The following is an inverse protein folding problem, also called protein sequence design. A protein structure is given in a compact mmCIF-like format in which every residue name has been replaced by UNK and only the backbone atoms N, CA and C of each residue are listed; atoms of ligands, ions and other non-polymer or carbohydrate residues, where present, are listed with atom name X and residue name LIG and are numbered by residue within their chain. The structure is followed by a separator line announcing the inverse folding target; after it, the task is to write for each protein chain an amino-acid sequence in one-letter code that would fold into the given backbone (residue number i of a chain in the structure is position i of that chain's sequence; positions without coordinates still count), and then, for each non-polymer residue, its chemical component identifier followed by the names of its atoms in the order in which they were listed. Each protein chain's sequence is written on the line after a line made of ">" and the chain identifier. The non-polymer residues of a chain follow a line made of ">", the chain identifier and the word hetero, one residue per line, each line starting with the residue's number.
data_IF_634907857489
#
_entry.id   IF_634907857489
#
_cell.length_a   1.000
_cell.length_b   1.000
_cell.length_c   1.000
_cell.angle_alpha   90.00
_cell.angle_beta   90.00
_cell.angle_gamma   90.00
#
_symmetry.space_group_name_H-M   'P 1'
#
loop_
_entity.id
_entity.type
_entity.pdbx_description
1 polymer ?
#
# COMPACT_ATOMS: atom_id res chain seq x y z
N UNK A 1 -12.26 43.39 22.92
CA UNK A 1 -11.47 42.70 21.69
C UNK A 1 -9.62 42.35 21.99
N UNK A 2 -10.37 41.62 22.99
CA UNK A 2 -8.86 40.65 23.61
C UNK A 2 -8.64 39.37 24.22
N UNK A 3 -10.30 38.90 23.72
CA UNK A 3 -10.24 37.57 24.25
C UNK A 3 -10.22 36.81 22.76
N UNK A 4 -10.52 37.43 21.15
CA UNK A 4 -10.84 36.64 20.17
C UNK A 4 -9.56 36.34 19.52
N UNK A 5 -8.51 37.19 19.97
CA UNK A 5 -7.15 37.33 19.80
C UNK A 5 -6.32 36.06 19.92
N UNK A 6 -7.01 35.29 21.20
CA UNK A 6 -5.90 34.32 22.05
C UNK A 6 -6.25 33.25 21.24
N UNK A 7 -7.47 33.21 20.47
CA UNK A 7 -7.88 31.77 20.51
C UNK A 7 -7.72 31.23 18.52
N UNK A 8 -7.37 32.58 17.92
CA UNK A 8 -6.67 32.32 16.42
C UNK A 8 -5.29 31.96 16.89
N UNK A 9 -4.70 32.02 17.79
CA UNK A 9 -3.36 32.18 17.98
C UNK A 9 -3.22 30.40 18.68
N UNK A 10 -4.23 29.89 19.15
CA UNK A 10 -4.24 28.14 19.95
C UNK A 10 -5.08 27.64 17.82
N UNK A 11 -5.30 28.01 17.23
CA UNK A 11 -5.72 27.61 16.57
C UNK A 11 -4.61 26.94 15.33
N UNK A 12 -4.11 28.09 15.00
CA UNK A 12 -2.90 28.25 14.14
C UNK A 12 -1.88 27.14 14.91
N UNK A 13 -1.28 27.16 16.15
CA UNK A 13 -0.56 26.29 16.68
C UNK A 13 -1.26 24.85 16.25
N UNK A 14 -2.36 25.04 16.32
CA UNK A 14 -2.97 22.91 16.48
C UNK A 14 -2.85 22.36 15.34
N UNK A 15 -3.27 23.43 14.33
CA UNK A 15 -2.60 22.99 12.54
C UNK A 15 -1.57 22.43 12.33
N UNK A 16 -0.17 23.16 12.95
CA UNK A 16 1.06 22.72 13.08
C UNK A 16 1.54 21.06 13.51
N UNK A 17 0.70 20.69 14.63
CA UNK A 17 1.17 20.06 15.10
C UNK A 17 1.08 18.33 14.27
N UNK A 18 -0.10 17.89 13.53
CA UNK A 18 -0.55 17.25 12.56
C UNK A 18 -0.05 17.15 11.13
N UNK A 19 1.08 18.17 10.88
CA UNK A 19 1.33 17.94 9.54
C UNK A 19 3.20 17.47 9.43
N UNK A 20 3.62 17.12 10.42
CA UNK A 20 5.33 16.58 10.30
C UNK A 20 5.81 15.27 10.05
N UNK A 21 5.47 15.39 8.62
CA UNK A 21 5.43 14.20 7.67
C UNK A 21 6.11 15.06 6.20
N UNK A 22 7.79 14.95 6.20
CA UNK A 22 8.09 15.89 5.22
C UNK A 22 7.66 15.48 3.90
N UNK A 23 7.12 16.03 3.32
CA UNK A 23 6.12 16.22 1.67
C UNK A 23 6.77 14.83 0.75
N UNK A 24 8.09 14.91 1.04
CA UNK A 24 9.14 13.84 0.35
C UNK A 24 8.74 12.53 0.61
N UNK A 25 8.70 11.98 1.61
CA UNK A 25 8.37 10.60 2.16
C UNK A 25 6.70 10.30 1.81
N UNK A 26 5.59 11.22 1.93
CA UNK A 26 4.59 11.40 1.43
C UNK A 26 4.65 11.27 -0.11
N UNK A 27 5.38 11.98 -0.72
CA UNK A 27 5.36 11.98 -1.91
C UNK A 27 6.07 10.47 -2.48
N UNK A 28 6.78 9.76 -2.32
CA UNK A 28 7.81 8.78 -2.22
C UNK A 28 7.18 7.50 -1.93
N UNK A 29 5.82 7.77 -0.86
CA UNK A 29 5.09 6.49 -0.76
C UNK A 29 4.31 6.54 -1.81
N UNK A 30 2.97 7.76 -2.04
CA UNK A 30 2.68 7.64 -3.13
C UNK A 30 2.48 7.21 -4.23
N UNK A 31 4.36 7.43 -5.18
CA UNK A 31 4.92 7.28 -6.05
C UNK A 31 5.04 5.56 -6.50
N UNK A 32 5.31 5.04 -5.17
CA UNK A 32 5.58 3.64 -4.93
C UNK A 32 4.80 2.54 -5.06
N UNK A 33 3.06 3.31 -4.20
CA UNK A 33 1.94 2.19 -4.27
C UNK A 33 1.40 2.38 -5.43
N UNK A 34 1.01 3.61 -6.24
CA UNK A 34 0.93 3.72 -7.78
C UNK A 34 1.44 3.73 -8.58
N UNK A 35 2.91 3.37 -8.48
CA UNK A 35 3.44 2.86 -9.56
C UNK A 35 2.55 1.41 -10.51
N UNK A 36 2.52 2.05 -11.75
CA UNK A 36 2.33 0.59 -12.67
C UNK A 36 3.55 0.29 -13.48
N UNK A 37 3.99 -1.17 -13.24
CA UNK A 37 4.78 -1.56 -14.42
C UNK A 37 4.80 -1.36 -15.71
N UNK A 38 5.60 -1.22 -16.20
CA UNK A 38 5.87 -1.34 -17.61
C UNK A 38 4.85 -1.96 -18.54
N UNK A 39 4.99 -3.13 -18.44
CA UNK A 39 4.56 -4.89 -18.98
C UNK A 39 3.37 -5.05 -18.22
N UNK A 40 2.64 -3.75 -17.44
CA UNK A 40 1.44 -3.94 -16.87
C UNK A 40 0.40 -2.63 -17.55
N UNK A 41 1.21 -1.49 -18.22
CA UNK A 41 0.60 -0.20 -18.23
C UNK A 41 -0.27 -0.47 -19.43
N UNK A 42 -0.13 -0.98 -20.54
CA UNK A 42 -0.77 -1.12 -22.05
C UNK A 42 -2.16 -2.17 -22.54
N UNK A 43 -1.86 -2.95 -21.37
CA UNK A 43 -2.85 -3.93 -21.84
C UNK A 43 -4.32 -3.83 -21.14
N UNK A 44 -5.21 -4.61 -22.18
CA UNK A 44 -6.32 -4.81 -21.74
C UNK A 44 -6.76 -5.52 -20.16
N UNK A 45 -7.89 -5.76 -19.14
CA UNK A 45 -8.24 -7.04 -18.24
C UNK A 45 -7.42 -8.34 -18.82
N UNK A 46 -6.62 -8.68 -17.60
CA UNK A 46 -6.13 -9.83 -17.47
C UNK A 46 -6.75 -11.02 -16.89
N UNK A 47 -7.88 -10.62 -16.26
CA UNK A 47 -8.13 -11.90 -15.14
C UNK A 47 -9.97 -11.44 -15.09
N UNK A 48 -10.54 -12.74 -14.63
CA UNK A 48 -12.05 -12.37 -14.51
C UNK A 48 -12.25 -11.26 -13.38
N UNK A 49 -11.10 -11.62 -12.39
CA UNK A 49 -11.54 -10.66 -11.18
C UNK A 49 -11.78 -9.32 -12.02
N UNK A 50 -10.58 -8.31 -12.82
CA UNK A 50 -10.67 -7.55 -13.39
C UNK A 50 -11.74 -6.87 -14.19
N UNK A 51 -11.81 -8.00 -14.95
CA UNK A 51 -13.39 -7.66 -15.90
C UNK A 51 -14.37 -7.21 -14.59
N UNK A 52 -14.87 -8.07 -13.79
CA UNK A 52 -15.86 -8.41 -12.67
C UNK A 52 -15.81 -6.67 -11.73
N UNK A 53 -14.82 -6.18 -11.81
CA UNK A 53 -14.48 -4.83 -10.60
C UNK A 53 -14.20 -3.92 -11.68
N UNK A 54 -14.33 -4.31 -12.97
CA UNK A 54 -13.69 -3.07 -13.82
C UNK A 54 -12.98 -2.11 -13.65
N UNK A 55 -11.37 -2.84 -12.93
CA UNK A 55 -10.21 -2.76 -12.49
C UNK A 55 -8.99 -3.17 -12.58
N UNK A 56 -7.95 -2.84 -13.05
CA UNK A 56 -6.65 -3.34 -13.48
C UNK A 56 -5.72 -3.59 -12.27
N UNK A 57 -5.55 -5.03 -12.14
CA UNK A 57 -4.64 -5.43 -10.93
C UNK A 57 -3.50 -4.89 -10.65
N UNK A 58 -2.90 -3.98 -11.29
CA UNK A 58 -1.49 -3.30 -11.59
C UNK A 58 -0.88 -2.50 -11.41
N UNK A 59 -1.10 -1.94 -9.67
CA UNK A 59 -0.67 -1.31 -8.68
C UNK A 59 -0.80 -1.62 -7.31
N UNK A 60 0.51 -1.38 -6.60
CA UNK A 60 -0.43 -2.15 -4.87
C UNK A 60 -1.52 -1.43 -4.08
N UNK A 61 -1.76 -0.13 -4.52
CA UNK A 61 -2.53 0.37 -3.82
C UNK A 61 -4.06 -0.23 -4.82
N UNK A 62 -4.35 -0.28 -5.60
CA UNK A 62 -5.86 -1.23 -5.98
C UNK A 62 -5.86 -2.28 -5.61
N UNK A 63 -4.60 -3.17 -5.30
CA UNK A 63 -4.87 -4.34 -4.94
C UNK A 63 -5.50 -4.62 -3.84
N UNK A 64 -4.70 -3.38 -2.48
CA UNK A 64 -4.63 -3.39 -1.44
C UNK A 64 -6.03 -2.84 -1.37
N UNK A 65 -6.52 -1.75 -1.88
CA UNK A 65 -8.23 -1.52 -1.55
C UNK A 65 -9.00 -2.40 -2.08
N UNK A 66 -8.67 -3.32 -2.67
CA UNK A 66 -9.80 -4.79 -3.08
C UNK A 66 -9.56 -5.90 -2.27
N UNK A 67 -8.26 -5.69 -1.35
CA UNK A 67 -8.23 -6.56 -0.20
C UNK A 67 -8.78 -5.75 1.27
N UNK A 68 -8.60 -4.80 1.33
CA UNK A 68 -9.90 -4.22 2.43
C UNK A 68 -11.54 -3.94 1.96
N UNK A 69 -11.53 -4.81 0.89
CA UNK A 69 -12.71 -4.56 0.37
C UNK A 69 -13.28 -5.64 0.44
N UNK A 70 -12.77 -6.69 1.14
CA UNK A 70 -12.69 -7.98 -0.10
C UNK A 70 -14.30 -9.07 0.75
N UNK A 71 -14.33 -8.26 2.16
CA UNK A 71 -15.78 -8.51 2.46
C UNK A 71 -16.81 -8.02 2.07
N UNK A 72 -16.28 -6.40 2.30
CA UNK A 72 -17.91 -5.54 1.40
C UNK A 72 -18.35 -6.82 0.19
N UNK A 73 -17.40 -6.69 -0.59
CA UNK A 73 -17.19 -6.91 -1.63
C UNK A 73 -17.91 -8.45 -2.47
N UNK A 74 -17.55 -9.27 -1.17
CA UNK A 74 -18.01 -10.72 -1.12
C UNK A 74 -16.94 -11.66 -1.73
N UNK A 75 -16.10 -11.09 -1.93
CA UNK A 75 -14.81 -11.84 -2.56
C UNK A 75 -14.53 -13.32 -2.14
N UNK A 76 -14.64 -14.69 -3.27
CA UNK A 76 -15.13 -15.95 -2.88
C UNK A 76 -13.51 -16.66 -3.13
N UNK A 77 -12.92 -17.93 -2.75
CA UNK A 77 -11.89 -18.21 -2.89
C UNK A 77 -10.97 -18.15 -3.96
N UNK A 78 -11.81 -18.34 -5.32
CA UNK A 78 -10.95 -18.44 -6.44
C UNK A 78 -10.36 -16.92 -6.47
N UNK A 79 -11.29 -15.93 -6.28
CA UNK A 79 -11.01 -14.43 -6.47
C UNK A 79 -9.72 -13.90 -5.42
N UNK A 80 -10.02 -15.13 -4.40
CA UNK A 80 -8.47 -14.74 -3.39
C UNK A 80 -7.32 -15.56 -4.40
N UNK A 81 -7.63 -16.49 -4.86
CA UNK A 81 -6.42 -16.85 -5.78
C UNK A 81 -6.11 -16.41 -6.15
N UNK A 82 -6.66 -15.67 -7.23
CA UNK A 82 -6.30 -14.33 -8.07
C UNK A 82 -5.75 -13.49 -7.72
N UNK A 83 -5.80 -13.12 -6.65
CA UNK A 83 -5.15 -11.57 -6.08
C UNK A 83 -3.72 -12.23 -5.24
N UNK A 84 -3.69 -13.42 -4.74
CA UNK A 84 -2.45 -14.15 -4.83
C UNK A 84 -1.16 -13.79 -5.58
N UNK A 85 -1.98 -14.27 -6.96
CA UNK A 85 -1.22 -14.70 -8.32
C UNK A 85 -1.17 -13.07 -8.85
N UNK A 86 -1.83 -11.97 -8.87
CA UNK A 86 -1.43 -10.45 -9.42
C UNK A 86 -0.47 -9.92 -8.11
N UNK A 87 -0.17 -10.46 -6.82
CA UNK A 87 0.55 -9.96 -6.02
C UNK A 87 2.05 -10.71 -6.21
N UNK A 88 1.87 -11.72 -6.65
CA UNK A 88 3.62 -12.15 -7.41
C UNK A 88 4.10 -11.65 -8.74
N UNK A 89 2.71 -11.41 -9.36
CA UNK A 89 3.07 -11.21 -10.84
C UNK A 89 3.38 -9.76 -10.92
N UNK A 90 2.50 -8.52 -9.91
CA UNK A 90 3.33 -7.43 -9.45
C UNK A 90 4.76 -7.44 -8.88
N UNK A 91 4.89 -8.29 -8.15
CA UNK A 91 6.16 -8.07 -7.47
C UNK A 91 7.36 -8.64 -8.47
N UNK A 92 6.91 -9.21 -9.41
CA UNK A 92 8.20 -10.21 -10.51
C UNK A 92 7.78 -8.66 -11.56
N UNK A 93 6.77 -7.92 -11.90
CA UNK A 93 6.94 -7.02 -12.61
C UNK A 93 7.87 -5.51 -12.07
N UNK A 94 7.85 -5.14 -10.71
CA UNK A 94 8.38 -4.11 -10.18
C UNK A 94 9.45 -3.96 -10.03
N UNK A 95 10.38 -5.74 -9.71
CA UNK A 95 11.63 -5.83 -9.69
C UNK A 95 12.08 -5.89 -10.75
N UNK A 96 11.37 -6.14 -11.98
CA UNK A 96 11.80 -5.91 -13.42
C UNK A 96 11.92 -4.43 -13.90
N UNK A 97 11.03 -3.84 -13.71
CA UNK A 97 11.52 -2.28 -13.21
C UNK A 97 12.50 -1.68 -12.44
N UNK A 98 12.97 -2.56 -12.13
CA UNK A 98 14.36 -1.78 -10.40
C UNK A 98 13.63 -0.92 -9.51
N UNK A 99 12.47 -1.57 -9.24
CA UNK A 99 12.02 -1.15 -8.41
C UNK A 99 11.69 -2.19 -6.83
N UNK A 100 12.30 -1.80 -5.58
CA UNK A 100 12.44 -2.73 -4.74
C UNK A 100 11.71 -2.28 -3.81
N UNK A 101 11.06 -2.61 -2.88
CA UNK A 101 10.07 -2.68 -1.35
C UNK A 101 9.15 -3.63 -0.81
N UNK A 102 9.23 -3.61 0.28
CA UNK A 102 8.56 -4.96 1.24
C UNK A 102 7.46 -3.82 1.64
N UNK A 103 6.64 -4.43 2.26
CA UNK A 103 5.30 -3.84 2.76
C UNK A 103 4.92 -4.50 4.19
N UNK A 104 4.33 -3.48 4.64
CA UNK A 104 4.03 -3.87 6.52
C UNK A 104 2.39 -3.57 6.92
N UNK A 105 1.77 -3.99 7.37
CA UNK A 105 0.43 -3.68 8.30
C UNK A 105 1.09 -2.94 9.49
N UNK A 106 0.34 -1.63 9.92
CA UNK A 106 1.30 -1.14 11.07
C UNK A 106 -0.65 -0.35 11.63
N UNK A 107 -0.57 -1.11 13.18
CA UNK A 107 -1.75 -0.95 13.88
C UNK A 107 -1.68 0.50 15.13
N UNK A 108 -1.32 1.76 14.53
CA UNK A 108 -1.81 2.36 15.25
C UNK A 108 -1.58 3.95 15.05
N UNK A 109 -1.91 4.98 15.94
CA UNK A 109 -1.60 6.55 15.91
C UNK A 109 -0.48 6.94 15.57
N UNK A 110 0.20 7.84 14.71
CA UNK A 110 1.35 8.10 14.54
C UNK A 110 2.21 7.29 13.48
N UNK A 111 2.06 6.62 12.74
CA UNK A 111 2.65 5.45 11.71
C UNK A 111 3.69 6.16 10.81
N UNK A 112 5.07 6.07 11.07
CA UNK A 112 5.92 6.56 10.30
C UNK A 112 5.85 5.56 8.69
N UNK A 113 5.65 5.74 7.62
CA UNK A 113 5.48 5.54 6.45
C UNK A 113 6.44 4.13 5.92
N UNK A 114 7.43 4.97 6.17
CA UNK A 114 8.98 4.09 5.83
C UNK A 114 9.87 3.43 6.69
N UNK A 115 10.33 2.36 6.83
CA UNK A 115 11.43 1.82 7.51
C UNK A 115 12.33 0.99 6.13
N UNK A 116 13.08 0.25 7.03
CA UNK A 116 14.36 -0.44 6.16
C UNK A 116 14.40 -1.93 6.80
N UNK A 117 14.14 -2.96 6.02
CA UNK A 117 14.84 -4.30 6.42
C UNK A 117 16.05 -4.88 5.44
N UNK A 118 17.07 -5.42 5.74
CA UNK A 118 17.92 -6.09 5.35
C UNK A 118 17.20 -7.45 4.85
N UNK A 119 17.29 -7.40 3.53
CA UNK A 119 17.41 -8.66 2.30
C UNK A 119 18.69 -8.89 1.61
N UNK A 120 19.27 -10.24 1.78
CA UNK A 120 20.87 -10.86 1.31
C UNK A 120 21.49 -9.73 1.17
N UNK A 121 21.57 -8.91 2.44
CA UNK A 121 22.68 -7.77 2.21
C UNK A 121 22.26 -6.54 2.08
N UNK A 122 21.22 -6.09 1.11
CA UNK A 122 21.10 -5.26 0.19
C UNK A 122 19.84 -4.29 1.69
N UNK A 123 20.05 -3.10 1.93
CA UNK A 123 18.55 -2.32 2.08
C UNK A 123 17.78 -2.18 1.43
N UNK A 124 17.04 -2.74 1.38
CA UNK A 124 15.27 -2.53 1.33
C UNK A 124 14.57 -1.58 2.00
N UNK A 125 13.77 -0.53 1.61
CA UNK A 125 12.40 -0.30 1.90
C UNK A 125 11.35 -1.02 2.38
N UNK A 126 10.80 -0.56 3.28
CA UNK A 126 9.73 -1.22 4.14
C UNK A 126 8.61 -0.39 4.40
N UNK A 127 7.46 -0.20 2.91
CA UNK A 127 6.72 0.69 3.17
C UNK A 127 5.28 0.44 4.35
N UNK A 128 5.31 1.20 5.16
CA UNK A 128 4.15 0.73 6.40
C UNK A 128 3.17 1.45 5.71
N UNK A 129 2.10 0.06 5.50
CA UNK A 129 0.92 1.02 5.23
C UNK A 129 -0.29 0.67 6.93
N UNK A 130 -0.72 2.04 7.38
CA UNK A 130 -1.00 2.55 8.77
C UNK A 130 -2.66 2.15 8.51
N UNK A 131 -3.01 1.17 9.23
CA UNK A 131 -4.57 1.26 9.48
C UNK A 131 -5.29 1.59 10.66
N UNK A 132 -6.27 2.25 10.99
CA UNK A 132 -7.18 3.07 12.08
C UNK A 132 -7.47 1.63 13.12
N UNK A 133 -7.48 0.50 12.37
CA UNK A 133 -7.60 -0.83 13.23
C UNK A 133 -7.61 -1.76 12.11
N UNK A 134 -7.02 -3.23 12.58
CA UNK A 134 -7.38 -4.23 12.02
C UNK A 134 -8.80 -4.79 12.35
N UNK A 135 -9.69 -5.09 11.79
CA UNK A 135 -10.76 -5.47 11.72
C UNK A 135 -10.28 -7.44 10.95
N UNK A 136 -11.14 -8.14 11.25
CA UNK A 136 -11.17 -9.33 10.17
C UNK A 136 -10.79 -9.45 8.77
N UNK A 137 -11.06 -8.43 8.37
CA UNK A 137 -11.04 -8.19 6.92
C UNK A 137 -9.07 -7.52 6.98
N UNK A 138 -8.46 -7.38 7.69
CA UNK A 138 -7.01 -7.37 7.93
C UNK A 138 -6.35 -8.67 7.12
N UNK A 139 -7.02 -9.99 7.51
CA UNK A 139 -6.32 -10.71 7.21
C UNK A 139 -6.00 -10.75 5.78
N UNK A 140 -6.81 -10.25 4.46
CA UNK A 140 -6.66 -10.54 3.52
C UNK A 140 -5.44 -9.33 2.37
N UNK A 141 -5.77 -8.11 3.41
CA UNK A 141 -4.52 -7.71 3.21
C UNK A 141 -3.32 -8.20 3.38
N UNK A 142 -2.92 -8.61 4.79
CA UNK A 142 -1.70 -9.56 5.40
C UNK A 142 -1.31 -10.43 4.19
N UNK A 143 -2.37 -11.15 3.68
CA UNK A 143 -2.15 -12.59 2.87
C UNK A 143 -1.68 -11.82 1.40
N UNK A 144 -2.43 -10.84 0.91
CA UNK A 144 -1.49 -9.93 -0.29
C UNK A 144 0.08 -9.51 0.18
N UNK A 145 0.13 -8.72 1.64
CA UNK A 145 1.68 -8.62 1.19
C UNK A 145 2.40 -9.49 2.30
N UNK A 146 2.21 -10.60 2.51
CA UNK A 146 3.30 -11.97 2.31
C UNK A 146 3.27 -12.57 1.18
N UNK A 147 2.05 -12.64 0.00
CA UNK A 147 2.49 -13.35 -1.16
C UNK A 147 3.94 -12.44 -1.99
N UNK A 148 3.24 -10.96 -1.39
CA UNK A 148 4.22 -10.02 -2.34
C UNK A 148 5.71 -9.76 -1.85
N UNK A 149 5.69 -10.03 -0.60
CA UNK A 149 6.69 -9.40 0.41
C UNK A 149 7.42 -10.99 -0.39
N UNK A 150 6.99 -12.19 0.08
CA UNK A 150 8.06 -13.36 -0.07
C UNK A 150 8.42 -13.11 -1.63
N UNK A 151 7.85 -12.78 -2.66
CA UNK A 151 8.02 -13.09 -3.81
C UNK A 151 8.83 -12.02 -4.38
N UNK A 152 9.35 -10.65 -3.77
CA UNK A 152 10.13 -9.71 -3.65
C UNK A 152 11.26 -10.08 -2.77
N UNK A 153 11.24 -11.00 -2.19
CA UNK A 153 12.34 -11.40 -1.45
C UNK A 153 13.47 -12.29 -2.11
N UNK A 154 12.34 -13.35 -2.61
CA UNK A 154 13.02 -14.80 -3.77
C UNK A 154 13.67 -13.45 -4.95
N UNK A 155 13.30 -12.64 -5.21
CA UNK A 155 14.10 -11.85 -6.86
C UNK A 155 15.02 -11.10 -6.15
N UNK A 156 15.56 -10.66 -4.70
CA UNK A 156 16.42 -9.50 -4.43
C UNK A 156 17.84 -10.07 -4.22
#
# INVERSE_FOLDING_TARGET
>A
MRRITIILSILLFCCNIYSQQSDNLSEKFNYLINYIPSNLGNKEFFSELEKKYKTRLNNVNIITTISLSAKKIQLIESEFLMLDKHAEELATELYNDGIYFLLKGYMSHGCVPFSSEIVNGKKIDLLIWCYGGMTNDGKVILRFFDKFNRKMKELI
#
